data_IF_069323505782
#
_entry.id   IF_069323505782
#
_cell.length_a   1.000
_cell.length_b   1.000
_cell.length_c   1.000
_cell.angle_alpha   90.00
_cell.angle_beta   90.00
_cell.angle_gamma   90.00
#
_symmetry.space_group_name_H-M   'P 1'
#
loop_
_entity.id
_entity.type
_entity.pdbx_description
1 polymer ?
#
# COMPACT_ATOMS: atom_id res chain seq x y z
N UNK A 1 11.82 3.39 -26.59
CA UNK A 1 10.55 3.19 -26.17
C UNK A 1 10.75 2.70 -24.72
N UNK A 2 10.02 3.83 -24.25
CA UNK A 2 10.49 3.56 -22.28
C UNK A 2 9.15 2.62 -22.23
N UNK A 3 10.03 1.26 -21.31
CA UNK A 3 9.92 0.47 -20.43
C UNK A 3 8.87 0.66 -19.53
N UNK A 4 7.73 -0.86 -19.16
CA UNK A 4 6.88 -1.01 -18.10
C UNK A 4 7.45 0.11 -16.63
N UNK A 5 8.74 -0.64 -16.43
CA UNK A 5 9.52 0.28 -15.47
C UNK A 5 9.31 1.38 -15.04
N UNK A 6 9.90 2.17 -16.53
CA UNK A 6 9.93 3.66 -16.52
C UNK A 6 8.47 4.61 -16.90
N UNK A 7 7.84 4.00 -16.88
CA UNK A 7 6.03 4.57 -16.67
C UNK A 7 6.22 4.44 -15.29
N UNK A 8 6.41 3.11 -14.37
CA UNK A 8 6.25 3.13 -12.84
C UNK A 8 6.74 4.19 -12.56
N UNK A 9 8.29 4.07 -12.47
CA UNK A 9 8.76 5.09 -12.13
C UNK A 9 8.52 6.82 -12.56
N UNK A 10 8.26 7.35 -13.12
CA UNK A 10 7.52 8.30 -14.04
C UNK A 10 6.25 8.75 -13.04
N UNK A 11 5.12 7.40 -13.11
CA UNK A 11 4.33 7.50 -12.39
C UNK A 11 4.09 7.74 -10.60
N UNK A 12 5.14 7.25 -10.10
CA UNK A 12 5.73 7.27 -8.57
C UNK A 12 6.17 8.59 -8.51
N UNK A 13 7.31 9.48 -9.47
CA UNK A 13 7.80 10.54 -9.59
C UNK A 13 6.19 11.60 -9.88
N UNK A 14 5.42 11.34 -10.79
CA UNK A 14 4.13 11.95 -10.84
C UNK A 14 3.32 12.98 -9.24
N UNK A 15 2.43 13.77 -9.37
CA UNK A 15 1.74 14.32 -8.16
C UNK A 15 0.68 13.72 -7.86
N UNK A 16 0.21 12.56 -9.12
CA UNK A 16 -0.80 11.49 -9.23
C UNK A 16 -0.09 10.54 -8.41
N UNK A 17 0.84 10.14 -8.23
CA UNK A 17 1.77 9.18 -7.98
C UNK A 17 2.02 9.10 -6.29
N UNK A 18 2.79 10.14 -6.28
CA UNK A 18 2.81 10.81 -4.41
C UNK A 18 1.67 11.13 -4.05
N UNK A 19 0.09 11.21 -4.61
CA UNK A 19 -0.60 11.58 -3.76
C UNK A 19 -1.23 10.27 -3.33
N UNK A 20 -1.05 9.23 -4.07
CA UNK A 20 -1.32 7.77 -3.93
C UNK A 20 -0.88 6.82 -3.04
N UNK A 21 0.71 7.23 -2.81
CA UNK A 21 1.88 7.00 -2.28
C UNK A 21 1.30 7.71 -0.82
N UNK A 22 1.34 9.17 -0.61
CA UNK A 22 0.23 9.59 0.09
C UNK A 22 -0.81 9.01 0.81
N UNK A 23 -1.23 8.90 0.45
CA UNK A 23 -2.40 8.00 0.98
C UNK A 23 -2.34 6.69 1.47
N UNK A 24 -1.74 5.81 0.68
CA UNK A 24 -1.42 4.35 1.00
C UNK A 24 -0.70 4.26 2.42
N UNK A 25 0.51 5.27 2.64
CA UNK A 25 1.60 5.81 3.46
C UNK A 25 0.31 6.73 5.37
N UNK A 26 -0.40 7.54 4.92
CA UNK A 26 -1.23 7.98 5.39
C UNK A 26 -2.41 6.69 5.97
N UNK A 27 -2.88 5.88 5.47
CA UNK A 27 -3.56 4.75 5.97
C UNK A 27 -2.93 3.62 6.29
N UNK A 28 -1.54 3.59 6.28
CA UNK A 28 -0.40 2.83 6.58
C UNK A 28 0.17 3.38 8.12
N UNK A 29 0.30 4.26 8.22
CA UNK A 29 0.46 5.03 9.44
C UNK A 29 -0.46 4.93 10.31
N UNK A 30 -1.74 4.98 10.11
CA UNK A 30 -2.83 5.02 11.16
C UNK A 30 -3.04 3.55 12.03
N UNK A 31 -2.10 3.72 13.05
CA UNK A 31 -1.86 2.82 13.66
C UNK A 31 -3.43 1.79 14.25
N UNK A 32 -4.74 2.62 14.04
CA UNK A 32 -6.17 1.70 13.92
C UNK A 32 -5.73 0.96 12.21
N UNK A 33 -5.60 1.23 11.91
CA UNK A 33 -5.62 0.61 10.79
C UNK A 33 -4.85 -0.69 10.82
N UNK A 34 -3.67 -0.79 11.08
CA UNK A 34 -2.50 -1.44 11.44
C UNK A 34 -3.10 -3.13 12.33
N UNK A 35 -3.82 -2.13 13.61
CA UNK A 35 -4.43 -3.38 14.03
C UNK A 35 -5.25 -4.16 13.72
N UNK A 36 -6.21 -3.40 12.73
CA UNK A 36 -7.43 -4.31 12.16
C UNK A 36 -6.66 -5.03 11.49
N UNK A 37 -5.62 -4.54 10.33
CA UNK A 37 -5.36 -5.15 9.73
C UNK A 37 -4.37 -6.46 10.19
N UNK A 38 -3.61 -6.37 11.35
CA UNK A 38 -3.18 -7.53 12.19
C UNK A 38 -4.19 -8.37 12.56
N UNK A 39 -5.13 -7.94 13.00
CA UNK A 39 -6.76 -8.72 13.68
C UNK A 39 -6.73 -9.66 11.92
N UNK A 40 -7.09 -9.28 10.34
CA UNK A 40 -7.87 -9.94 9.87
C UNK A 40 -6.71 -10.80 9.12
N UNK A 41 -5.56 -10.72 9.15
CA UNK A 41 -4.04 -11.45 8.91
C UNK A 41 -4.21 -12.27 9.85
N UNK A 42 -4.58 -12.27 10.96
CA UNK A 42 -4.16 -13.27 12.14
C UNK A 42 -5.48 -14.10 11.92
N UNK A 43 -6.56 -13.62 11.71
CA UNK A 43 -7.79 -14.68 11.61
C UNK A 43 -7.99 -15.62 10.13
N UNK A 44 -6.62 -14.76 8.67
CA UNK A 44 -6.73 -15.51 8.45
C UNK A 44 -5.42 -16.65 8.15
N UNK A 45 -4.28 -16.21 8.76
CA UNK A 45 -3.59 -17.30 9.12
C UNK A 45 -3.90 -17.91 9.78
N UNK A 46 -4.85 -18.00 11.35
CA UNK A 46 -5.38 -18.60 12.27
C UNK A 46 -6.31 -19.57 11.94
N UNK A 47 -7.23 -19.25 11.13
CA UNK A 47 -8.30 -20.23 9.92
C UNK A 47 -7.72 -21.29 9.05
N UNK A 48 -6.71 -21.44 9.68
CA UNK A 48 -5.74 -22.93 8.53
C UNK A 48 -5.33 -23.75 9.41
N UNK A 49 -6.25 -24.14 10.36
CA UNK A 49 -5.94 -25.72 10.89
C UNK A 49 -7.45 -26.08 11.17
#
# INVERSE_FOLDING_TARGET
MPGIIDRIKAFTRSPQGQRVIGQARAASSDPRKREQARRLFGKLRGGRR
#
